data_IF_166666751264
#
_entry.id   IF_166666751264
#
_cell.length_a   1.000
_cell.length_b   1.000
_cell.length_c   1.000
_cell.angle_alpha   90.00
_cell.angle_beta   90.00
_cell.angle_gamma   90.00
#
_symmetry.space_group_name_H-M   'P 1'
#
loop_
_entity.id
_entity.type
_entity.pdbx_description
1 polymer ?
#
# COMPACT_ATOMS: atom_id res chain seq x y z
N UNK A 1 -22.88 -10.11 13.54
CA UNK A 1 -21.95 -8.84 13.73
C UNK A 1 -20.93 -9.26 14.54
N UNK A 2 -21.15 -9.78 15.77
CA UNK A 2 -19.62 -9.93 16.49
C UNK A 2 -19.01 -11.36 15.77
N UNK A 3 -19.66 -12.54 15.30
CA UNK A 3 -19.53 -13.82 14.85
C UNK A 3 -18.63 -13.65 13.90
N UNK A 4 -19.33 -12.31 12.95
CA UNK A 4 -18.05 -11.93 11.71
C UNK A 4 -16.92 -11.75 11.70
N UNK A 5 -17.01 -10.83 13.11
CA UNK A 5 -15.45 -10.25 13.41
C UNK A 5 -14.68 -11.59 13.92
N UNK A 6 -15.33 -11.85 15.18
CA UNK A 6 -14.47 -13.04 15.08
C UNK A 6 -13.90 -14.26 14.67
N UNK A 7 -14.65 -14.55 13.52
CA UNK A 7 -14.27 -15.42 12.37
C UNK A 7 -13.18 -14.63 11.63
N UNK A 8 -13.32 -13.23 11.17
CA UNK A 8 -12.19 -12.81 10.67
C UNK A 8 -10.71 -12.43 11.39
N UNK A 9 -11.28 -12.58 12.84
CA UNK A 9 -9.75 -12.46 13.87
C UNK A 9 -9.34 -14.02 13.49
N UNK A 10 -10.10 -14.93 13.91
CA UNK A 10 -9.39 -16.65 13.66
C UNK A 10 -8.84 -16.65 12.22
N UNK A 11 -9.31 -16.06 11.23
CA UNK A 11 -8.63 -16.15 10.12
C UNK A 11 -7.02 -15.22 9.93
N UNK A 12 -7.09 -14.63 10.59
CA UNK A 12 -5.90 -13.19 10.44
C UNK A 12 -5.02 -14.59 11.65
N UNK A 13 -5.12 -14.23 12.64
CA UNK A 13 -4.55 -15.37 13.37
C UNK A 13 -3.59 -16.54 12.49
N UNK A 14 -4.68 -17.61 12.22
CA UNK A 14 -4.32 -18.54 10.98
C UNK A 14 -2.98 -18.32 10.16
N UNK A 15 -3.34 -17.00 9.38
CA UNK A 15 -2.63 -16.62 8.52
C UNK A 15 -1.53 -16.09 9.29
N UNK A 16 -1.02 -15.59 10.40
CA UNK A 16 0.12 -15.03 11.16
C UNK A 16 0.58 -16.30 11.70
N UNK A 17 0.12 -17.51 11.60
CA UNK A 17 0.55 -18.83 12.22
C UNK A 17 1.50 -19.70 11.18
N UNK A 18 1.61 -19.20 10.11
CA UNK A 18 2.33 -19.60 9.04
C UNK A 18 3.62 -19.37 9.10
N UNK A 19 4.14 -18.88 9.90
CA UNK A 19 5.75 -18.71 10.44
C UNK A 19 6.28 -17.15 10.02
N UNK A 20 7.29 -16.91 10.27
CA UNK A 20 8.62 -15.94 10.36
C UNK A 20 8.70 -15.66 9.18
N UNK A 21 9.04 -16.86 8.00
CA UNK A 21 9.09 -17.20 6.77
C UNK A 21 8.45 -15.94 5.83
N UNK A 22 7.09 -15.87 5.85
CA UNK A 22 6.36 -15.43 5.43
C UNK A 22 6.53 -13.78 5.79
N UNK A 23 7.09 -13.17 6.69
CA UNK A 23 7.94 -11.52 7.37
C UNK A 23 8.02 -10.86 5.88
N UNK A 24 9.00 -12.05 5.28
CA UNK A 24 10.23 -11.63 4.52
C UNK A 24 9.84 -11.39 2.80
N UNK A 25 8.62 -12.07 2.56
CA UNK A 25 8.16 -11.67 1.08
C UNK A 25 6.83 -10.42 1.46
N UNK A 26 6.43 -10.65 2.19
CA UNK A 26 5.43 -9.64 3.16
C UNK A 26 6.43 -8.21 3.08
N UNK A 27 7.20 -8.15 3.15
CA UNK A 27 7.66 -6.77 3.57
C UNK A 27 8.68 -6.20 2.43
N UNK A 28 9.16 -7.41 1.70
CA UNK A 28 9.42 -7.00 -0.14
C UNK A 28 7.95 -5.89 -1.08
N UNK A 29 7.30 -7.05 -1.01
CA UNK A 29 5.94 -6.41 -1.25
C UNK A 29 5.44 -5.21 -0.84
N UNK A 30 5.28 -5.40 0.83
CA UNK A 30 5.05 -3.68 1.11
C UNK A 30 6.26 -2.56 0.32
N UNK A 31 7.33 -3.05 0.75
CA UNK A 31 8.37 -1.87 -0.22
C UNK A 31 7.82 -1.54 -1.70
N UNK A 32 7.63 -2.50 -2.51
CA UNK A 32 6.92 -1.65 -3.77
C UNK A 32 6.02 -1.09 -3.81
N UNK A 33 5.22 -1.25 -2.99
CA UNK A 33 4.42 0.05 -2.18
C UNK A 33 4.62 1.35 -1.88
N UNK A 34 5.95 1.77 -1.28
CA UNK A 34 6.25 2.42 -0.98
C UNK A 34 6.49 3.60 -2.16
N UNK A 35 6.56 4.72 -1.47
CA UNK A 35 6.36 6.34 -2.69
C UNK A 35 8.16 5.93 -3.42
N UNK A 36 9.22 5.89 -2.59
CA UNK A 36 10.31 5.89 -2.93
C UNK A 36 10.64 4.90 -3.92
N UNK A 37 9.50 3.42 -3.62
CA UNK A 37 9.51 2.90 -4.76
C UNK A 37 9.20 3.19 -6.44
N UNK A 38 7.90 4.06 -6.26
CA UNK A 38 7.50 4.42 -7.26
C UNK A 38 7.92 5.86 -8.07
N UNK A 39 8.98 6.54 -7.32
CA UNK A 39 9.76 7.55 -7.67
C UNK A 39 10.88 7.10 -8.11
N UNK A 40 11.47 5.68 -8.36
CA UNK A 40 12.54 5.04 -9.16
C UNK A 40 11.18 4.00 -10.39
N UNK A 41 10.37 3.59 -10.23
CA UNK A 41 9.61 3.26 -11.06
C UNK A 41 9.14 3.55 -12.36
N UNK A 42 8.40 5.05 -12.20
CA UNK A 42 7.62 5.93 -12.93
C UNK A 42 8.34 6.52 -14.26
N UNK A 43 9.65 7.19 -13.51
CA UNK A 43 10.56 7.36 -14.51
C UNK A 43 10.95 6.27 -15.90
N UNK A 44 11.08 4.86 -14.77
CA UNK A 44 11.65 3.74 -15.72
C UNK A 44 10.40 3.77 -17.01
N UNK A 45 9.37 3.25 -16.21
CA UNK A 45 7.88 3.44 -17.58
C UNK A 45 7.88 4.52 -18.20
N UNK A 46 7.82 5.63 -17.81
CA UNK A 46 7.94 6.74 -18.58
C UNK A 46 8.78 6.87 -20.02
N UNK A 47 10.33 6.63 -19.82
CA UNK A 47 11.27 6.31 -20.73
C UNK A 47 11.37 5.57 -21.10
N UNK A 48 10.95 3.76 -21.26
CA UNK A 48 11.03 2.65 -21.69
C UNK A 48 10.00 2.32 -21.74
N UNK A 49 9.06 2.61 -21.75
CA UNK A 49 7.66 1.69 -22.15
C UNK A 49 6.98 2.82 -23.01
N UNK A 50 6.10 3.51 -22.41
CA UNK A 50 5.59 4.89 -22.89
C UNK A 50 5.34 5.80 -21.88
N UNK A 51 5.40 7.19 -22.55
CA UNK A 51 5.25 8.29 -22.02
C UNK A 51 3.90 8.76 -21.56
N UNK A 52 2.96 7.86 -22.23
CA UNK A 52 1.25 8.19 -21.95
C UNK A 52 0.80 7.10 -20.87
N UNK A 53 1.39 6.14 -20.65
CA UNK A 53 1.45 5.43 -19.71
C UNK A 53 2.19 5.73 -18.34
N UNK A 54 3.11 6.45 -18.57
CA UNK A 54 3.80 6.67 -16.91
C UNK A 54 3.13 7.99 -16.34
N UNK A 55 2.67 8.89 -17.32
CA UNK A 55 1.69 10.13 -16.84
C UNK A 55 0.81 9.71 -16.55
N UNK A 56 -0.18 8.58 -17.31
CA UNK A 56 -1.35 8.32 -16.61
C UNK A 56 -0.86 7.51 -15.01
N UNK A 57 -0.36 6.51 -14.86
CA UNK A 57 0.07 6.10 -13.35
C UNK A 57 0.39 6.93 -12.33
N UNK A 58 1.34 7.88 -12.90
CA UNK A 58 1.33 9.25 -12.27
C UNK A 58 0.96 9.98 -11.36
N UNK A 59 -0.95 10.05 -12.58
CA UNK A 59 -1.53 10.54 -11.69
C UNK A 59 -2.67 9.84 -10.65
N UNK A 60 -2.55 9.01 -11.48
CA UNK A 60 -3.61 7.85 -10.75
C UNK A 60 -3.15 7.65 -9.35
N UNK A 61 -1.76 7.79 -9.36
CA UNK A 61 -0.44 7.64 -7.79
C UNK A 61 -1.26 9.03 -6.99
N UNK A 62 -0.84 10.33 -7.80
CA UNK A 62 -0.75 11.49 -6.82
C UNK A 62 -2.49 11.43 -6.49
N UNK A 63 -2.96 11.01 -7.39
CA UNK A 63 -4.69 11.62 -6.91
C UNK A 63 -5.25 10.60 -5.61
N UNK A 64 -4.62 9.03 -5.94
CA UNK A 64 -5.41 8.20 -4.72
C UNK A 64 -4.52 8.45 -3.07
N UNK A 65 -2.90 9.46 -3.90
CA UNK A 65 -2.44 9.57 -2.18
C UNK A 65 -2.93 10.97 -1.61
N UNK A 66 -3.35 11.73 -2.34
CA UNK A 66 -4.03 13.12 -1.96
C UNK A 66 -5.25 12.72 -1.58
N UNK A 67 -6.27 12.08 -2.30
CA UNK A 67 -7.70 11.56 -1.28
C UNK A 67 -7.15 10.92 -0.06
N UNK A 68 -6.09 9.84 -0.03
CA UNK A 68 -5.83 9.21 1.21
C UNK A 68 -5.43 10.04 2.27
N UNK A 69 -4.35 11.15 2.27
CA UNK A 69 -4.27 11.95 3.04
C UNK A 69 -5.62 13.20 3.67
N UNK A 70 -5.92 12.90 2.57
CA UNK A 70 -7.31 14.15 2.90
C UNK A 70 -8.02 13.84 3.76
N UNK A 71 -8.16 11.95 3.80
CA UNK A 71 -9.13 11.25 4.28
C UNK A 71 -8.40 11.02 6.01
N UNK A 72 -7.58 10.73 5.82
CA UNK A 72 -6.26 10.62 7.20
C UNK A 72 -6.97 12.09 8.12
N UNK A 73 -6.15 13.19 7.38
CA UNK A 73 -6.56 14.55 7.81
C UNK A 73 -8.08 15.14 8.22
N UNK A 74 -8.72 14.71 7.28
CA UNK A 74 -10.41 15.37 7.64
C UNK A 74 -11.09 13.96 8.78
N UNK A 75 -10.80 13.12 9.16
CA UNK A 75 -11.49 12.00 10.07
C UNK A 75 -10.47 11.71 11.22
N UNK A 76 -8.93 12.73 11.53
CA UNK A 76 -8.37 12.74 12.40
C UNK A 76 -7.56 11.40 12.95
N UNK A 77 -7.72 10.74 12.26
CA UNK A 77 -7.08 9.57 12.65
C UNK A 77 -5.03 9.39 12.25
N UNK A 78 -5.20 10.34 13.70
CA UNK A 78 -3.91 10.21 14.11
C UNK A 78 -2.96 9.29 14.28
N UNK A 79 -2.17 8.64 12.87
CA UNK A 79 -1.18 8.11 12.59
C UNK A 79 -0.26 8.75 14.09
N UNK A 80 -0.04 8.13 15.03
CA UNK A 80 0.97 8.62 15.62
C UNK A 80 2.37 8.08 15.05
N UNK A 81 2.67 9.05 14.12
CA UNK A 81 4.35 9.19 13.76
C UNK A 81 5.01 8.91 14.92
N UNK A 82 5.50 7.62 15.45
CA UNK A 82 6.87 8.09 16.19
C UNK A 82 8.16 7.48 15.16
#
# INVERSE_FOLDING_TARGET
MQTLIDAGIAFIIGLQGLGDWLTIPMQFFSYLGTEDFFFLVLPLIYWSIDSALGLRVGLILVTSNMFNYMGKLLLQVRARIG
#
